data_IF_908396120894
#
_entry.id   IF_908396120894
#
_cell.length_a   1.000
_cell.length_b   1.000
_cell.length_c   1.000
_cell.angle_alpha   90.00
_cell.angle_beta   90.00
_cell.angle_gamma   90.00
#
_symmetry.space_group_name_H-M   'P 1'
#
loop_
_entity.id
_entity.type
_entity.pdbx_description
1 polymer ?
#
# COMPACT_ATOMS: atom_id res chain seq x y z
N UNK A 1 -23.25 38.89 45.38
CA UNK A 1 -23.92 37.98 46.27
C UNK A 1 -24.41 36.32 45.31
N UNK A 2 -23.52 35.49 45.90
CA UNK A 2 -24.00 34.27 45.03
C UNK A 2 -25.66 33.84 45.32
N UNK A 3 -25.87 32.89 43.98
CA UNK A 3 -27.66 32.54 44.24
C UNK A 3 -27.51 31.72 44.41
N UNK A 4 -28.57 31.69 45.26
CA UNK A 4 -28.34 29.97 46.42
C UNK A 4 -28.98 28.90 45.38
N UNK A 5 -28.18 27.79 45.00
CA UNK A 5 -28.63 26.80 43.72
C UNK A 5 -29.36 25.75 44.43
N UNK A 6 -31.02 26.40 44.62
CA UNK A 6 -31.64 24.99 45.19
C UNK A 6 -33.35 25.09 44.44
N UNK A 7 -33.42 24.77 42.94
CA UNK A 7 -34.73 24.55 42.18
C UNK A 7 -34.15 24.10 40.94
N UNK A 8 -34.43 22.63 41.23
CA UNK A 8 -34.58 21.83 40.20
C UNK A 8 -33.92 20.71 39.72
N UNK A 9 -32.99 20.43 40.59
CA UNK A 9 -32.12 18.67 40.20
C UNK A 9 -30.99 18.82 39.25
N UNK A 10 -30.59 19.89 39.10
CA UNK A 10 -29.39 20.06 38.35
C UNK A 10 -28.70 20.87 39.22
N UNK A 11 -27.59 20.54 39.44
CA UNK A 11 -26.32 21.01 40.23
C UNK A 11 -24.98 21.41 39.08
N UNK A 12 -25.63 22.96 38.47
CA UNK A 12 -24.55 23.60 37.57
C UNK A 12 -24.68 24.80 38.25
N UNK A 13 -24.21 24.63 39.56
CA UNK A 13 -23.46 25.93 39.71
C UNK A 13 -22.24 26.58 39.01
N UNK A 14 -22.76 27.16 37.81
CA UNK A 14 -22.44 28.43 36.93
C UNK A 14 -21.47 29.69 37.30
N UNK A 15 -20.27 29.40 38.26
CA UNK A 15 -20.19 30.83 38.71
C UNK A 15 -19.92 31.34 37.34
N UNK A 16 -20.35 33.08 37.67
CA UNK A 16 -20.30 33.81 36.92
C UNK A 16 -18.52 34.46 36.45
N UNK A 17 -18.44 34.10 35.57
CA UNK A 17 -16.87 34.35 35.35
C UNK A 17 -16.84 36.08 34.90
N UNK A 18 -15.98 36.86 36.21
CA UNK A 18 -16.26 38.13 36.20
C UNK A 18 -15.02 38.40 35.32
N UNK A 19 -14.93 38.63 33.69
CA UNK A 19 -13.62 39.34 32.69
C UNK A 19 -13.86 40.63 33.35
N UNK A 20 -12.79 40.79 33.84
CA UNK A 20 -12.14 41.99 33.90
C UNK A 20 -11.25 42.54 32.05
N UNK A 21 -12.01 43.91 32.19
CA UNK A 21 -11.51 43.98 30.44
C UNK A 21 -9.61 43.99 30.19
N UNK A 22 -8.98 43.89 31.12
CA UNK A 22 -7.45 43.35 30.73
C UNK A 22 -7.37 41.84 31.10
N UNK A 23 -7.83 41.25 30.86
CA UNK A 23 -8.16 39.87 30.90
C UNK A 23 -8.84 39.63 29.79
N UNK A 24 -9.78 40.44 28.98
CA UNK A 24 -10.51 39.94 27.75
C UNK A 24 -8.87 40.63 26.77
N UNK A 25 -8.29 41.36 26.67
CA UNK A 25 -7.73 41.99 26.24
C UNK A 25 -6.56 41.14 26.16
N UNK A 26 -6.05 40.11 26.99
CA UNK A 26 -4.98 39.18 27.27
C UNK A 26 -5.28 37.52 26.67
N UNK A 27 -6.36 37.75 26.58
CA UNK A 27 -6.97 36.16 26.37
C UNK A 27 -6.99 36.37 24.44
N UNK A 28 -7.74 37.27 24.08
CA UNK A 28 -7.52 38.16 22.81
C UNK A 28 -6.14 38.00 22.06
N UNK A 29 -5.59 38.74 22.96
CA UNK A 29 -3.86 38.72 22.28
C UNK A 29 -2.97 37.38 22.38
N UNK A 30 -3.25 36.67 23.44
CA UNK A 30 -2.91 35.25 23.25
C UNK A 30 -3.81 34.60 22.07
N UNK A 31 -4.74 34.45 21.82
CA UNK A 31 -5.35 33.71 20.54
C UNK A 31 -4.54 34.72 19.20
N UNK A 32 -4.72 35.80 19.17
CA UNK A 32 -3.96 36.13 18.13
C UNK A 32 -3.20 35.66 17.64
N UNK A 33 -1.83 35.96 19.07
CA UNK A 33 -0.53 35.45 18.31
C UNK A 33 -0.34 33.90 18.17
N UNK A 34 -1.38 33.15 18.59
CA UNK A 34 -1.50 31.23 18.48
C UNK A 34 -1.89 31.77 16.80
N UNK A 35 -2.91 32.21 16.12
CA UNK A 35 -3.32 31.94 15.06
C UNK A 35 -2.20 32.95 14.26
N UNK A 36 -1.43 33.68 14.68
CA UNK A 36 -0.88 34.69 13.54
C UNK A 36 0.57 33.19 13.39
N UNK A 37 0.67 33.02 14.43
CA UNK A 37 1.82 31.65 14.43
C UNK A 37 0.88 30.71 13.50
N UNK A 38 0.14 30.04 13.21
CA UNK A 38 -0.86 29.28 12.56
C UNK A 38 -0.51 29.63 11.04
N UNK A 39 -0.42 30.82 10.64
CA UNK A 39 -0.71 31.61 9.69
C UNK A 39 0.38 31.62 8.94
N UNK A 40 1.60 32.19 10.04
CA UNK A 40 2.86 32.28 9.14
C UNK A 40 3.44 31.15 9.28
N UNK A 41 3.05 30.07 9.75
CA UNK A 41 3.45 28.91 9.55
C UNK A 41 3.04 28.40 8.16
N UNK A 42 3.80 29.05 7.05
CA UNK A 42 3.90 27.79 5.78
C UNK A 42 3.55 26.31 6.60
N UNK A 43 2.25 25.91 6.75
CA UNK A 43 2.36 24.83 6.82
C UNK A 43 2.51 24.33 5.48
N UNK A 44 3.58 23.49 5.14
CA UNK A 44 4.23 22.95 4.37
C UNK A 44 2.40 22.24 3.45
N UNK A 45 2.47 22.85 2.28
CA UNK A 45 1.34 22.39 1.30
C UNK A 45 1.32 21.08 0.82
N UNK A 46 2.19 20.59 1.44
CA UNK A 46 3.12 19.12 0.83
C UNK A 46 2.13 18.15 0.49
N UNK A 47 1.22 17.97 1.33
CA UNK A 47 0.35 16.65 1.36
C UNK A 47 -0.83 17.14 1.43
N UNK A 48 -1.91 17.07 0.11
CA UNK A 48 -3.21 16.96 0.48
C UNK A 48 -4.05 15.67 1.05
N UNK A 49 -5.62 16.10 1.32
CA UNK A 49 -6.29 14.99 2.25
C UNK A 49 -6.25 14.24 0.93
N UNK A 50 -6.42 12.56 1.59
CA UNK A 50 -6.80 11.43 0.43
C UNK A 50 -5.55 11.01 -0.17
N UNK A 51 -4.61 11.51 -0.10
CA UNK A 51 -3.20 11.42 -0.44
C UNK A 51 -2.64 9.84 0.20
N UNK A 52 -2.24 8.96 -0.86
CA UNK A 52 -2.17 7.54 -0.53
C UNK A 52 -0.30 7.81 -0.60
N UNK A 53 0.25 6.85 0.55
CA UNK A 53 1.37 7.12 0.77
C UNK A 53 1.84 5.45 0.70
N UNK A 54 3.01 5.20 -0.12
CA UNK A 54 3.37 3.67 0.12
C UNK A 54 4.91 3.48 1.21
N UNK A 55 5.04 2.91 2.13
CA UNK A 55 5.92 2.88 2.88
C UNK A 55 6.78 1.30 2.44
N UNK A 56 7.54 1.12 2.00
CA UNK A 56 8.72 0.21 2.19
C UNK A 56 9.31 -0.08 3.25
N UNK A 57 9.77 -1.70 3.15
CA UNK A 57 10.81 -1.65 4.49
C UNK A 57 12.03 -1.10 4.50
N UNK A 58 12.04 -0.99 6.13
CA UNK A 58 13.44 -0.22 6.80
C UNK A 58 12.75 1.63 5.95
N UNK A 59 11.54 2.02 5.41
CA UNK A 59 11.09 3.70 5.53
C UNK A 59 10.35 3.60 6.98
N UNK A 60 10.54 5.28 7.62
CA UNK A 60 9.91 5.35 8.63
C UNK A 60 7.92 5.42 8.00
N UNK A 61 7.55 5.20 9.14
CA UNK A 61 5.95 5.40 8.74
C UNK A 61 5.61 6.76 8.67
N UNK A 62 4.32 7.28 7.77
CA UNK A 62 4.28 8.93 7.38
C UNK A 62 3.61 9.99 8.74
N UNK A 63 3.43 9.08 9.73
CA UNK A 63 3.18 10.06 10.84
C UNK A 63 4.26 10.28 11.27
N UNK A 64 5.51 10.03 11.33
CA UNK A 64 6.73 10.27 11.78
C UNK A 64 7.72 11.01 10.71
N UNK A 65 7.58 11.37 9.73
CA UNK A 65 7.67 11.88 8.49
C UNK A 65 6.48 13.16 8.54
N UNK A 66 5.56 13.34 8.81
CA UNK A 66 4.63 14.19 9.05
C UNK A 66 3.64 14.25 10.02
N UNK A 67 3.98 14.38 11.10
CA UNK A 67 3.02 14.75 12.39
C UNK A 67 2.31 15.42 12.79
N UNK A 68 1.95 16.53 11.76
CA UNK A 68 0.58 17.28 11.68
C UNK A 68 -0.26 16.64 10.47
N UNK A 69 -0.16 15.33 10.45
CA UNK A 69 -1.15 14.97 9.57
C UNK A 69 -1.58 13.72 10.18
N UNK A 70 -2.72 12.87 10.57
CA UNK A 70 -3.61 12.37 10.50
C UNK A 70 -3.16 10.91 9.44
N UNK A 71 -2.61 9.76 9.70
CA UNK A 71 -2.78 8.28 8.67
C UNK A 71 -3.36 7.62 9.62
N UNK A 72 -4.37 6.88 8.26
CA UNK A 72 -4.91 5.70 8.52
C UNK A 72 -4.01 4.45 7.37
N UNK A 73 -3.97 3.07 8.17
CA UNK A 73 -3.42 2.27 7.24
C UNK A 73 -4.61 1.46 6.96
N UNK A 74 -4.81 1.46 5.65
CA UNK A 74 -5.25 0.93 4.13
C UNK A 74 -4.81 -0.26 3.98
N UNK A 75 -3.80 -1.01 4.25
CA UNK A 75 -2.86 -1.99 3.56
C UNK A 75 -3.92 -3.08 3.64
N UNK A 76 -4.82 -3.74 4.55
CA UNK A 76 -6.27 -4.67 4.50
C UNK A 76 -6.64 -4.46 3.23
N UNK A 77 -6.92 -3.30 2.43
CA UNK A 77 -7.58 -3.47 0.85
C UNK A 77 -6.95 -3.38 -0.07
N UNK A 78 -5.98 -3.81 0.29
CA UNK A 78 -5.30 -4.78 -0.66
C UNK A 78 -4.99 -5.87 -0.73
N UNK A 79 -4.60 -6.63 0.72
CA UNK A 79 -4.03 -7.87 1.10
C UNK A 79 -4.48 -9.10 0.15
N UNK A 80 -3.65 -9.31 -0.42
CA UNK A 80 -3.43 -10.52 -1.08
C UNK A 80 -3.05 -10.57 -2.43
N UNK A 81 -3.38 -9.33 -3.40
CA UNK A 81 -2.84 -8.40 -4.41
C UNK A 81 -1.48 -8.38 -3.91
N UNK A 82 -1.15 -8.40 -6.23
CA UNK A 82 0.43 -8.19 -6.14
C UNK A 82 0.49 -6.55 -7.01
N UNK A 83 1.40 -5.79 -5.98
CA UNK A 83 1.74 -4.62 -6.65
C UNK A 83 3.26 -4.59 -7.49
N UNK A 84 2.64 -4.41 -8.84
CA UNK A 84 3.51 -4.45 -9.73
C UNK A 84 3.44 -3.11 -10.33
N UNK A 85 4.81 -2.33 -10.57
CA UNK A 85 4.94 -0.84 -10.76
C UNK A 85 4.50 -1.02 -12.34
N UNK A 86 3.95 0.11 -12.94
CA UNK A 86 3.89 -0.23 -14.55
C UNK A 86 5.27 0.10 -15.10
N UNK A 87 5.48 -1.07 -16.26
CA UNK A 87 7.06 -0.73 -17.27
C UNK A 87 6.89 -2.21 -17.34
N UNK A 88 7.75 -3.04 -18.20
CA UNK A 88 8.12 -4.06 -19.06
C UNK A 88 6.91 -4.80 -19.69
N UNK A 89 6.65 -6.08 -18.99
CA UNK A 89 5.83 -7.25 -19.47
C UNK A 89 4.58 -7.11 -18.28
N UNK A 90 4.26 -5.73 -17.93
CA UNK A 90 3.35 -5.34 -16.81
C UNK A 90 1.74 -5.02 -17.98
N UNK A 91 0.57 -5.80 -17.47
CA UNK A 91 -0.22 -5.44 -17.99
C UNK A 91 -0.96 -4.08 -18.26
N UNK A 92 -2.18 -3.48 -19.40
CA UNK A 92 -2.13 -1.88 -19.16
C UNK A 92 -2.50 -1.74 -17.78
N UNK A 93 -2.17 0.14 -17.63
CA UNK A 93 -2.49 0.58 -16.96
C UNK A 93 -4.60 0.08 -16.43
N UNK A 94 -4.71 0.28 -14.99
CA UNK A 94 -6.14 -0.33 -14.71
C UNK A 94 -6.72 -2.06 -14.57
N UNK A 95 -5.83 -2.65 -15.45
CA UNK A 95 -5.96 -3.97 -16.13
C UNK A 95 -5.68 -4.91 -14.44
N UNK A 96 -6.27 -5.90 -14.05
CA UNK A 96 -6.01 -6.76 -13.17
C UNK A 96 -4.58 -7.86 -14.17
N UNK A 97 -3.49 -8.09 -14.01
CA UNK A 97 -2.55 -9.05 -14.69
C UNK A 97 -2.74 -10.74 -14.03
N UNK A 98 -2.95 -11.72 -15.13
CA UNK A 98 -3.22 -12.49 -14.93
C UNK A 98 -2.27 -13.18 -13.92
N UNK A 99 -2.04 -14.35 -13.26
CA UNK A 99 -1.72 -15.00 -12.67
C UNK A 99 -0.23 -15.37 -13.72
N UNK A 100 1.24 -15.23 -13.51
CA UNK A 100 2.20 -15.85 -14.10
C UNK A 100 2.78 -16.91 -13.13
N UNK A 101 2.58 -17.80 -14.23
CA UNK A 101 3.54 -19.12 -13.70
C UNK A 101 4.67 -19.44 -14.65
N UNK A 102 5.70 -19.99 -15.03
CA UNK A 102 6.07 -20.70 -16.26
C UNK A 102 5.19 -21.13 -16.84
N UNK A 103 4.92 -21.28 -17.68
CA UNK A 103 3.70 -21.94 -18.78
C UNK A 103 4.42 -23.09 -18.95
N UNK A 104 4.52 -24.52 -19.29
CA UNK A 104 5.23 -25.17 -20.39
C UNK A 104 4.74 -25.64 -21.80
N UNK A 105 5.88 -24.70 -22.63
CA UNK A 105 6.13 -24.05 -23.86
C UNK A 105 6.35 -25.57 -24.65
N UNK A 106 6.64 -26.77 -24.15
CA UNK A 106 6.69 -27.77 -25.24
C UNK A 106 7.14 -29.16 -24.39
N UNK A 107 6.91 -30.31 -24.80
CA UNK A 107 7.37 -31.91 -24.02
C UNK A 107 7.26 -32.11 -25.52
N UNK A 108 8.63 -33.21 -24.78
CA UNK A 108 9.26 -34.28 -25.94
C UNK A 108 9.24 -35.65 -24.78
N UNK A 109 8.60 -36.36 -25.24
CA UNK A 109 9.09 -37.90 -24.86
C UNK A 109 9.24 -38.71 -25.90
N UNK A 110 10.56 -39.90 -25.24
CA UNK A 110 11.33 -40.26 -25.93
C UNK A 110 10.88 -42.03 -25.65
N UNK A 111 10.26 -42.81 -26.56
CA UNK A 111 9.89 -44.15 -26.39
C UNK A 111 11.16 -44.86 -26.06
N UNK A 112 10.50 -46.13 -26.16
CA UNK A 112 11.47 -47.61 -25.75
C UNK A 112 12.80 -47.91 -26.84
N UNK A 113 12.65 -46.61 -28.24
CA UNK A 113 14.16 -46.67 -28.48
C UNK A 113 14.75 -45.15 -29.18
N UNK A 114 14.59 -44.05 -28.44
CA UNK A 114 15.12 -43.24 -28.23
C UNK A 114 14.15 -41.96 -29.58
N UNK A 115 13.34 -42.58 -29.86
CA UNK A 115 12.74 -42.43 -30.80
C UNK A 115 11.84 -41.07 -30.31
N UNK A 116 11.72 -39.58 -30.32
CA UNK A 116 10.54 -38.65 -29.95
C UNK A 116 8.80 -39.11 -30.18
N UNK A 117 7.99 -39.94 -29.60
CA UNK A 117 6.80 -40.13 -29.69
C UNK A 117 5.89 -39.17 -29.95
N UNK A 118 5.89 -37.72 -28.98
CA UNK A 118 5.01 -36.96 -28.88
C UNK A 118 5.61 -35.36 -29.07
N UNK A 119 5.45 -34.48 -29.67
CA UNK A 119 6.26 -33.00 -29.86
C UNK A 119 4.31 -32.03 -29.87
N UNK A 120 4.20 -31.84 -28.49
CA UNK A 120 3.05 -30.59 -28.32
C UNK A 120 3.98 -29.43 -28.31
N UNK A 121 3.92 -28.67 -29.54
CA UNK A 121 4.06 -27.44 -29.27
C UNK A 121 3.13 -26.32 -28.56
N UNK A 122 2.98 -25.48 -27.81
CA UNK A 122 2.01 -24.96 -27.32
C UNK A 122 2.91 -23.56 -27.56
N UNK A 123 2.08 -22.91 -29.04
CA UNK A 123 2.69 -21.78 -29.31
C UNK A 123 2.93 -20.47 -27.81
N UNK A 124 3.68 -19.76 -27.50
CA UNK A 124 3.68 -18.49 -27.19
C UNK A 124 5.17 -18.61 -27.30
N UNK A 125 5.83 -17.80 -27.95
CA UNK A 125 7.29 -17.66 -28.51
C UNK A 125 8.42 -16.80 -27.01
N UNK A 126 9.01 -16.73 -26.76
CA UNK A 126 10.30 -16.07 -26.05
C UNK A 126 10.70 -16.26 -25.02
N UNK A 127 11.96 -16.56 -25.18
CA UNK A 127 13.14 -16.41 -24.22
C UNK A 127 13.62 -17.67 -23.16
N UNK A 128 13.73 -18.63 -23.03
CA UNK A 128 14.72 -19.86 -22.48
C UNK A 128 14.75 -20.78 -23.60
N UNK A 129 15.85 -21.25 -23.98
CA UNK A 129 16.10 -22.17 -25.18
C UNK A 129 16.49 -23.50 -24.80
N UNK A 130 16.89 -23.76 -23.21
CA UNK A 130 17.24 -24.89 -22.39
C UNK A 130 16.32 -26.25 -22.53
N UNK A 131 16.49 -26.98 -22.33
CA UNK A 131 15.24 -28.19 -22.66
C UNK A 131 15.98 -28.48 -20.90
N UNK A 132 14.94 -28.90 -20.11
CA UNK A 132 15.05 -29.88 -18.83
C UNK A 132 14.89 -31.27 -18.99
N UNK A 133 15.90 -32.28 -18.69
CA UNK A 133 15.17 -33.43 -18.94
C UNK A 133 14.84 -34.16 -17.46
N UNK A 134 14.10 -35.00 -17.57
CA UNK A 134 13.03 -35.67 -16.56
C UNK A 134 12.73 -36.98 -16.61
N UNK A 135 12.25 -37.85 -15.73
CA UNK A 135 11.65 -39.21 -15.75
C UNK A 135 9.76 -38.83 -15.14
N UNK A 136 9.25 -39.41 -15.93
CA UNK A 136 8.08 -39.61 -16.10
C UNK A 136 7.19 -40.96 -16.49
N UNK A 137 6.87 -41.62 -14.97
CA UNK A 137 6.68 -43.22 -15.29
C UNK A 137 8.25 -44.32 -15.73
N UNK A 138 9.12 -43.57 -15.72
CA UNK A 138 10.05 -44.53 -15.65
C UNK A 138 10.82 -44.00 -17.17
N UNK A 139 9.80 -43.02 -17.92
CA UNK A 139 10.30 -42.80 -19.10
C UNK A 139 10.84 -41.42 -19.20
N UNK A 140 12.23 -41.24 -20.09
CA UNK A 140 12.84 -40.10 -20.38
C UNK A 140 11.92 -39.18 -21.34
N UNK A 141 11.78 -38.22 -20.45
CA UNK A 141 11.08 -36.96 -20.83
C UNK A 141 11.92 -35.23 -20.72
N UNK A 142 11.41 -34.88 -21.54
CA UNK A 142 12.40 -33.60 -21.82
C UNK A 142 11.28 -32.47 -21.99
N UNK A 143 11.29 -30.93 -21.01
CA UNK A 143 10.63 -30.15 -21.24
C UNK A 143 11.16 -29.22 -21.22
N UNK A 144 10.59 -27.99 -22.17
CA UNK A 144 10.66 -26.66 -22.30
C UNK A 144 10.17 -25.73 -21.51
N UNK A 145 9.89 -25.03 -20.77
CA UNK A 145 9.21 -23.54 -19.98
C UNK A 145 9.70 -22.59 -21.21
N UNK A 146 8.16 -21.63 -21.06
CA UNK A 146 8.13 -20.40 -21.35
C UNK A 146 8.76 -19.41 -20.45
N UNK A 147 9.40 -18.51 -20.87
CA UNK A 147 9.85 -17.28 -20.49
C UNK A 147 9.53 -17.30 -18.97
N UNK A 148 10.36 -17.68 -17.92
CA UNK A 148 10.18 -17.95 -16.60
C UNK A 148 10.07 -16.57 -15.71
N UNK A 149 8.55 -15.96 -15.54
CA UNK A 149 8.09 -14.97 -15.14
C UNK A 149 9.35 -15.20 -13.65
N UNK A 150 10.40 -14.18 -13.73
CA UNK A 150 10.75 -14.99 -12.37
C UNK A 150 9.99 -14.19 -11.35
N UNK A 151 9.16 -15.18 -10.62
CA UNK A 151 8.35 -14.64 -9.47
C UNK A 151 9.25 -13.23 -8.37
N UNK A 152 8.33 -12.08 -8.59
CA UNK A 152 9.36 -11.53 -7.61
C UNK A 152 9.50 -11.85 -6.31
N UNK A 153 10.74 -11.31 -5.69
CA UNK A 153 10.64 -11.46 -4.18
C UNK A 153 9.39 -11.25 -3.79
N UNK A 154 8.56 -11.37 -3.03
CA UNK A 154 7.61 -11.01 -2.63
C UNK A 154 8.00 -10.29 -1.33
N UNK A 155 7.60 -8.88 -1.13
CA UNK A 155 8.60 -8.07 0.17
C UNK A 155 6.79 -7.48 0.94
N UNK A 156 6.64 -7.41 1.79
CA UNK A 156 5.29 -6.47 2.34
C UNK A 156 5.67 -5.18 2.71
N UNK A 157 4.63 -4.68 1.93
CA UNK A 157 4.96 -3.23 1.92
C UNK A 157 3.35 -2.68 2.87
N UNK A 158 3.22 -1.79 3.63
CA UNK A 158 2.38 -0.96 4.03
C UNK A 158 1.50 0.54 3.30
N UNK A 159 0.42 0.57 2.91
CA UNK A 159 -0.26 1.84 2.42
C UNK A 159 -1.08 2.53 3.35
N UNK A 160 -0.27 3.39 3.09
CA UNK A 160 -1.02 4.54 4.15
C UNK A 160 -2.28 5.52 3.09
N UNK A 161 -3.34 6.03 4.06
CA UNK A 161 -3.95 7.29 3.06
C UNK A 161 -4.10 8.66 3.99
N UNK A 162 -4.08 9.63 4.06
CA UNK A 162 -3.95 11.10 4.78
C UNK A 162 -5.85 10.97 4.62
#
# INVERSE_FOLDING_TARGET
EDVSCFRRNLVLCERPQHWTQQRFIRVAQELQRELDVIKNRKVPDSVPFGFTYIQLPHQLEPGKIWPLFKWLDISHTYAGLFMRVLGGESAPFGSVQGSGAPRLASIKSYGLHGVPSIDTHMEDIGADNKWSNGHYNGFPVAFKVSKSEVRPKNIAIKVWKR
#
